data_IF_948553166185
#
_entry.id   IF_948553166185
#
_cell.length_a   1.000
_cell.length_b   1.000
_cell.length_c   1.000
_cell.angle_alpha   90.00
_cell.angle_beta   90.00
_cell.angle_gamma   90.00
#
_symmetry.space_group_name_H-M   'P 1'
#
loop_
_entity.id
_entity.type
_entity.pdbx_description
1 polymer ?
#
# COMPACT_ATOMS: atom_id res chain seq x y z
N UNK A 1 -6.18 -12.59 22.42
CA UNK A 1 -4.20 -13.12 22.27
C UNK A 1 -4.10 -11.92 21.15
N UNK A 2 -3.64 -11.15 21.28
CA UNK A 2 -3.07 -10.12 20.20
C UNK A 2 -1.82 -10.34 19.73
N UNK A 3 -1.63 -10.28 18.58
CA UNK A 3 -0.35 -11.32 17.85
C UNK A 3 0.79 -10.20 17.81
N UNK A 4 1.87 -10.04 18.27
CA UNK A 4 2.84 -9.33 17.87
C UNK A 4 3.10 -9.23 16.48
N UNK A 5 3.52 -7.65 16.11
CA UNK A 5 3.80 -7.00 14.96
C UNK A 5 4.66 -8.18 14.63
N UNK A 6 4.48 -9.11 13.52
CA UNK A 6 5.31 -10.26 13.06
C UNK A 6 6.35 -9.27 11.68
N UNK A 7 7.86 -9.05 11.42
CA UNK A 7 8.32 -8.71 10.05
C UNK A 7 8.01 -9.17 9.08
N UNK A 8 7.30 -10.49 8.86
CA UNK A 8 6.51 -10.64 7.88
C UNK A 8 5.34 -10.33 7.11
N UNK A 9 4.21 -9.79 8.41
CA UNK A 9 3.20 -8.95 7.99
C UNK A 9 3.52 -7.62 7.18
N UNK A 10 4.75 -6.61 7.21
CA UNK A 10 4.79 -5.67 6.65
C UNK A 10 5.39 -6.33 5.21
N UNK A 11 5.73 -6.82 5.06
CA UNK A 11 7.29 -7.94 3.77
C UNK A 11 5.80 -7.74 3.31
N UNK A 12 4.94 -9.43 3.65
CA UNK A 12 4.25 -9.54 2.81
C UNK A 12 3.04 -8.49 2.03
N UNK A 13 3.13 -7.57 2.64
CA UNK A 13 1.84 -5.91 2.44
C UNK A 13 3.21 -4.87 1.20
N UNK A 14 4.31 -5.02 1.13
CA UNK A 14 5.09 -4.46 0.62
C UNK A 14 4.90 -5.30 -0.58
N UNK A 15 4.82 -6.53 -0.86
CA UNK A 15 5.20 -7.29 -1.71
C UNK A 15 3.83 -7.35 -2.59
N UNK A 16 2.47 -7.15 -1.92
CA UNK A 16 0.96 -7.06 -2.33
C UNK A 16 0.62 -5.62 -3.33
N UNK A 17 1.63 -4.14 -2.91
CA UNK A 17 1.82 -3.21 -3.16
C UNK A 17 2.41 -3.09 -4.62
N UNK A 18 3.68 -3.70 -4.69
CA UNK A 18 4.54 -4.10 -5.15
C UNK A 18 3.72 -5.19 -6.85
N UNK A 19 3.00 -5.72 -6.62
CA UNK A 19 2.01 -6.61 -7.42
C UNK A 19 1.04 -5.76 -8.05
N UNK A 20 0.67 -4.68 -7.33
CA UNK A 20 -0.46 -3.72 -7.99
C UNK A 20 0.13 -3.18 -8.74
N UNK A 21 1.12 -2.30 -8.50
CA UNK A 21 2.10 -1.67 -9.19
C UNK A 21 2.36 -2.35 -10.60
N UNK A 22 2.95 -3.23 -10.41
CA UNK A 22 3.42 -4.01 -11.86
C UNK A 22 2.34 -4.45 -12.48
N UNK A 23 1.24 -4.58 -11.84
CA UNK A 23 0.00 -5.33 -12.74
C UNK A 23 -0.52 -4.27 -13.86
N UNK A 24 -0.56 -3.11 -12.88
CA UNK A 24 -1.54 -1.91 -13.47
C UNK A 24 -0.27 -1.43 -14.72
N UNK A 25 0.78 -0.92 -14.21
CA UNK A 25 1.32 0.33 -14.58
C UNK A 25 3.10 -0.09 -15.53
N UNK A 26 3.51 -1.52 -15.48
CA UNK A 26 4.86 -2.03 -16.06
C UNK A 26 4.76 -1.67 -17.52
N UNK A 27 3.79 -1.42 -18.45
CA UNK A 27 3.57 -1.69 -19.58
C UNK A 27 2.94 -0.64 -20.41
N UNK A 28 2.70 0.63 -19.82
CA UNK A 28 1.42 1.67 -20.46
C UNK A 28 2.19 2.73 -20.94
N UNK A 29 2.44 3.01 -22.18
CA UNK A 29 3.38 4.33 -22.38
C UNK A 29 2.07 5.29 -22.87
N UNK A 30 1.18 5.11 -22.85
CA UNK A 30 -0.33 6.03 -23.22
C UNK A 30 -1.42 6.51 -22.31
N UNK A 31 -1.64 5.81 -20.90
CA UNK A 31 -2.35 6.42 -19.92
C UNK A 31 -2.86 7.53 -19.45
N UNK A 32 -3.87 7.98 -19.31
CA UNK A 32 -4.18 9.24 -19.30
C UNK A 32 -3.60 9.77 -17.99
N UNK A 33 -3.69 11.33 -17.54
CA UNK A 33 -2.67 11.74 -16.40
C UNK A 33 -3.24 10.67 -14.88
N UNK A 34 -5.01 10.90 -14.81
CA UNK A 34 -5.19 10.44 -13.65
C UNK A 34 -4.60 8.77 -12.99
N UNK A 35 -4.72 7.98 -14.50
CA UNK A 35 -4.06 6.81 -14.38
C UNK A 35 -2.86 6.63 -13.94
N UNK A 36 -1.97 7.72 -14.36
CA UNK A 36 -0.39 7.65 -14.29
C UNK A 36 -0.03 8.11 -12.77
N UNK A 37 -0.80 9.13 -12.31
CA UNK A 37 -1.13 9.51 -10.61
C UNK A 37 -1.68 8.54 -9.46
N UNK A 38 -2.62 7.36 -10.15
CA UNK A 38 -2.99 6.80 -9.35
C UNK A 38 -1.99 5.46 -9.31
N UNK A 39 -1.24 5.56 -10.22
CA UNK A 39 0.14 4.52 -10.08
C UNK A 39 1.60 5.05 -9.54
N UNK A 40 1.66 6.28 -9.42
CA UNK A 40 2.68 6.82 -8.61
C UNK A 40 1.78 7.12 -6.98
N UNK A 41 0.55 6.93 -6.85
CA UNK A 41 0.38 6.90 -5.22
C UNK A 41 0.23 5.64 -4.81
N UNK A 42 0.07 4.38 -5.80
CA UNK A 42 0.39 3.14 -5.38
C UNK A 42 1.69 2.82 -5.16
N UNK A 43 2.95 3.21 -5.95
CA UNK A 43 4.51 3.20 -5.65
C UNK A 43 4.94 3.88 -4.44
N UNK A 44 3.91 5.17 -4.29
CA UNK A 44 4.92 5.85 -2.91
C UNK A 44 4.06 4.71 -2.16
N UNK A 45 2.88 3.95 -1.75
CA UNK A 45 2.54 3.93 -0.09
C UNK A 45 3.10 2.32 -0.30
N UNK A 46 4.05 1.68 -1.66
CA UNK A 46 4.81 0.57 -1.62
C UNK A 46 6.38 0.86 -1.21
N UNK A 47 6.68 2.10 -1.35
CA UNK A 47 7.96 2.37 -0.36
C UNK A 47 8.06 2.95 0.83
N UNK A 48 7.06 3.90 1.46
CA UNK A 48 6.55 3.79 2.77
C UNK A 48 6.26 2.27 3.66
N UNK A 49 5.78 1.56 2.90
CA UNK A 49 5.51 0.00 3.28
C UNK A 49 6.91 -0.19 3.98
N UNK A 50 7.73 -0.42 2.45
CA UNK A 50 9.61 -0.89 2.65
C UNK A 50 10.49 0.14 3.52
N UNK A 51 10.15 1.46 3.79
CA UNK A 51 10.91 1.85 5.15
C UNK A 51 10.45 1.38 6.28
N UNK A 52 9.34 1.40 6.50
CA UNK A 52 8.16 1.05 7.68
C UNK A 52 8.70 -0.46 8.07
N UNK A 53 8.90 -1.11 7.31
CA UNK A 53 9.29 -2.43 7.34
C UNK A 53 10.95 -2.52 8.03
N UNK A 54 11.81 -1.89 7.64
CA UNK A 54 12.96 -2.22 7.45
C UNK A 54 13.11 -0.97 8.96
N UNK A 55 12.31 0.41 9.11
CA UNK A 55 12.73 0.79 10.38
C UNK A 55 11.68 -0.07 11.96
N UNK A 56 11.11 -1.00 12.04
CA UNK A 56 10.71 -2.50 12.39
C UNK A 56 11.82 -3.15 12.66
N UNK A 57 12.72 -3.33 11.25
CA UNK A 57 13.78 -4.73 11.49
C UNK A 57 15.11 -3.99 12.40
N UNK A 58 15.35 -2.44 12.43
CA UNK A 58 16.32 -2.40 13.07
C UNK A 58 15.88 -1.64 14.00
N UNK A 59 14.43 -1.21 14.32
CA UNK A 59 14.15 -0.99 15.97
C UNK A 59 14.50 -2.71 16.59
N UNK A 60 14.15 -4.08 16.12
CA UNK A 60 14.06 -5.02 16.95
C UNK A 60 15.50 -5.87 16.75
N UNK A 61 16.39 -5.27 15.76
CA UNK A 61 17.55 -5.84 15.60
C UNK A 61 18.62 -5.02 16.83
N UNK A 62 18.24 -3.55 17.09
CA UNK A 62 18.81 -2.81 18.43
C UNK A 62 18.47 -3.64 19.78
N UNK A 63 16.64 -4.20 19.58
CA UNK A 63 16.34 -4.28 21.46
C UNK A 63 16.88 -5.90 21.62
N UNK A 64 17.90 -6.90 20.34
CA UNK A 64 18.54 -7.64 20.77
C UNK A 64 19.69 -7.61 20.81
N UNK A 65 20.06 -6.40 20.16
CA UNK A 65 21.76 -5.95 20.25
C UNK A 65 21.75 -5.30 21.95
N UNK A 66 20.56 -4.72 22.87
CA UNK A 66 20.50 -4.54 24.38
C UNK A 66 20.13 -5.94 25.15
N UNK A 67 20.19 -6.80 24.34
CA UNK A 67 20.00 -7.86 25.33
C UNK A 67 18.66 -9.02 25.35
N UNK A 68 17.70 -8.22 24.70
CA UNK A 68 16.28 -8.95 25.04
C UNK A 68 16.05 -10.61 23.76
N UNK A 69 15.58 -11.06 24.46
CA UNK A 69 15.81 -12.56 24.14
C UNK A 69 15.19 -12.53 22.56
N UNK A 70 15.18 -13.58 22.09
CA UNK A 70 14.54 -13.54 20.55
C UNK A 70 13.03 -13.98 20.31
N UNK A 71 12.45 -14.17 21.86
CA UNK A 71 11.04 -14.05 22.52
C UNK A 71 10.77 -12.49 22.57
N UNK A 72 11.82 -11.72 22.59
CA UNK A 72 11.21 -10.36 23.03
C UNK A 72 10.76 -9.76 21.56
N UNK A 73 9.43 -9.10 21.36
CA UNK A 73 10.01 -8.14 20.26
C UNK A 73 9.04 -6.76 20.82
N UNK A 74 9.35 -5.92 19.52
CA UNK A 74 8.88 -4.58 19.69
C UNK A 74 7.14 -5.11 19.98
N UNK A 75 6.50 -4.52 21.30
CA UNK A 75 5.78 -4.27 22.06
C UNK A 75 4.43 -4.08 20.97
N UNK A 76 4.00 -3.66 20.03
CA UNK A 76 3.61 -3.56 19.01
C UNK A 76 2.08 -4.76 18.49
N UNK A 77 1.00 -4.87 18.43
CA UNK A 77 0.87 -6.10 17.77
C UNK A 77 -0.10 -5.38 15.82
N UNK A 78 -0.26 -6.46 15.12
CA UNK A 78 -1.06 -6.06 13.80
C UNK A 78 -1.41 -5.32 13.65
N UNK A 79 -2.39 -5.66 14.80
CA UNK A 79 -3.88 -4.95 15.15
C UNK A 79 -3.87 -3.45 15.27
N UNK A 80 -2.45 -3.43 16.71
CA UNK A 80 -2.04 -1.65 16.86
C UNK A 80 -1.56 -0.85 15.75
N UNK A 81 -0.70 -1.40 14.37
CA UNK A 81 -0.37 -0.82 13.57
C UNK A 81 -1.62 -0.67 12.81
N UNK A 82 -2.30 -1.55 12.05
CA UNK A 82 -3.41 -1.20 11.31
C UNK A 82 -4.38 -0.31 12.18
N UNK A 83 -4.51 0.18 13.54
CA UNK A 83 -5.35 1.04 14.25
C UNK A 83 -4.50 2.82 13.61
N UNK A 84 -3.19 2.05 13.67
CA UNK A 84 -2.39 4.11 13.33
C UNK A 84 -2.62 3.99 12.13
N UNK A 85 -2.00 3.16 11.12
CA UNK A 85 -2.13 3.51 9.70
C UNK A 85 -3.43 3.11 8.54
N UNK A 86 -4.41 2.61 9.30
CA UNK A 86 -5.56 2.16 8.80
C UNK A 86 -5.59 0.46 7.90
N UNK A 87 -6.44 -0.15 7.62
CA UNK A 87 -6.24 -0.99 6.47
C UNK A 87 -5.93 -0.52 5.42
N UNK A 88 -4.43 -0.85 5.58
CA UNK A 88 -4.12 -0.51 3.77
C UNK A 88 -4.31 -1.86 2.65
N UNK A 89 -4.46 -2.92 3.63
CA UNK A 89 -4.13 -4.33 2.85
C UNK A 89 -5.72 -4.20 2.01
N UNK A 90 -6.84 -4.13 3.01
CA UNK A 90 -7.96 -3.53 2.14
C UNK A 90 -8.37 -2.53 0.97
N UNK A 91 -7.70 -1.45 1.40
CA UNK A 91 -7.10 -0.59 0.00
C UNK A 91 -6.45 -0.96 -1.35
N UNK A 92 -5.48 -1.76 -0.92
CA UNK A 92 -4.90 -2.51 -2.25
C UNK A 92 -5.87 -3.58 -2.24
N UNK A 93 -6.39 -4.72 -2.15
CA UNK A 93 -6.75 -5.60 -3.07
C UNK A 93 -8.21 -4.46 -3.65
N UNK A 94 -8.21 -4.02 -3.00
CA UNK A 94 -9.33 -3.29 -3.91
C UNK A 94 -9.16 -2.28 -5.13
N UNK A 95 -7.91 -1.62 -5.13
CA UNK A 95 -7.20 -1.53 -6.15
C UNK A 95 -6.95 -2.92 -7.10
N UNK A 96 -6.56 -3.71 -6.54
CA UNK A 96 -5.88 -4.84 -7.43
C UNK A 96 -7.35 -5.37 -8.22
N UNK A 97 -8.15 -5.32 -7.57
CA UNK A 97 -9.85 -5.49 -7.95
C UNK A 97 -10.22 -4.74 -9.11
N UNK A 98 -10.08 -3.32 -8.52
CA UNK A 98 -10.61 -2.46 -9.88
C UNK A 98 -10.17 -2.40 -11.14
N UNK A 99 -8.71 -2.61 -10.71
CA UNK A 99 -7.38 -3.30 -12.12
C UNK A 99 -7.65 -3.87 -13.21
N UNK A 100 -8.43 -5.31 -12.49
CA UNK A 100 -8.99 -6.29 -12.50
C UNK A 100 -9.63 -6.03 -13.77
N UNK A 101 -11.09 -5.60 -13.10
CA UNK A 101 -12.10 -5.44 -13.48
C UNK A 101 -11.98 -4.32 -14.99
N UNK A 102 -10.98 -3.39 -14.68
CA UNK A 102 -10.93 -2.42 -15.70
C UNK A 102 -10.22 -3.29 -16.87
N UNK A 103 -9.01 -4.11 -16.74
CA UNK A 103 -8.86 -4.94 -17.64
C UNK A 103 -9.79 -5.67 -18.92
N UNK A 104 -10.83 -6.36 -18.21
CA UNK A 104 -11.67 -6.83 -18.40
C UNK A 104 -12.66 -6.02 -19.18
N UNK A 105 -12.70 -4.30 -18.80
CA UNK A 105 -13.74 -3.86 -19.34
C UNK A 105 -12.76 -2.56 -20.53
N UNK A 106 -11.51 -2.55 -20.61
CA UNK A 106 -10.24 -1.95 -21.75
C UNK A 106 -10.40 -3.17 -23.16
N UNK A 107 -10.64 -4.46 -22.87
CA UNK A 107 -10.50 -5.94 -23.83
C UNK A 107 -11.93 -5.54 -24.27
N UNK A 108 -12.38 -4.56 -24.06
CA UNK A 108 -14.09 -4.56 -24.66
C UNK A 108 -14.33 -2.82 -25.43
N UNK A 109 -14.00 -3.08 -26.84
CA UNK A 109 -13.46 -1.45 -27.24
C UNK A 109 -14.76 -0.92 -27.91
N UNK A 110 -14.85 0.09 -27.46
CA UNK A 110 -16.02 1.17 -28.15
C UNK A 110 -16.00 2.56 -27.47
N UNK A 111 -16.35 3.88 -27.80
CA UNK A 111 -16.17 5.09 -27.86
C UNK A 111 -16.82 5.34 -26.51
N UNK A 112 -18.19 4.85 -26.59
CA UNK A 112 -19.41 5.05 -25.48
C UNK A 112 -18.55 5.10 -24.35
N UNK A 113 -18.00 3.92 -23.68
CA UNK A 113 -17.38 3.63 -22.74
C UNK A 113 -16.28 4.55 -22.20
N UNK A 114 -15.52 5.43 -23.07
CA UNK A 114 -14.84 6.42 -22.33
C UNK A 114 -15.49 7.14 -21.67
N UNK A 115 -16.87 7.58 -21.84
CA UNK A 115 -17.69 8.50 -21.01
C UNK A 115 -18.03 7.69 -19.60
N UNK A 116 -18.60 6.43 -20.25
CA UNK A 116 -18.83 5.40 -19.15
C UNK A 116 -17.55 5.40 -17.57
N UNK A 117 -16.32 5.48 -18.37
CA UNK A 117 -15.08 4.68 -17.85
C UNK A 117 -14.83 6.38 -16.72
N UNK A 118 -14.91 7.63 -17.13
CA UNK A 118 -15.04 8.92 -16.33
C UNK A 118 -15.41 9.13 -15.51
N UNK A 119 -17.35 8.81 -15.54
CA UNK A 119 -18.41 8.32 -14.83
C UNK A 119 -18.49 7.85 -13.65
N UNK A 120 -18.10 6.04 -14.15
CA UNK A 120 -18.33 5.51 -12.96
C UNK A 120 -16.88 4.68 -12.13
N UNK A 121 -15.65 5.04 -12.64
CA UNK A 121 -14.56 4.66 -12.91
C UNK A 121 -13.58 5.74 -12.10
N UNK A 122 -13.50 6.67 -12.47
CA UNK A 122 -12.84 8.18 -11.96
C UNK A 122 -13.33 8.34 -10.33
N UNK A 123 -14.47 8.15 -10.26
CA UNK A 123 -14.54 8.21 -8.67
C UNK A 123 -14.13 7.26 -7.84
N UNK A 124 -14.21 6.08 -8.07
CA UNK A 124 -13.82 4.87 -7.48
C UNK A 124 -11.69 5.28 -6.95
N UNK A 125 -11.52 5.15 -8.70
CA UNK A 125 -9.87 5.71 -8.47
C UNK A 125 -10.02 7.23 -7.12
N UNK A 126 -10.50 8.32 -7.50
CA UNK A 126 -10.05 9.21 -6.47
C UNK A 126 -10.52 8.57 -5.21
N UNK A 127 -11.36 8.17 -4.67
CA UNK A 127 -11.57 7.30 -3.25
C UNK A 127 -10.55 6.55 -3.51
N UNK A 128 -9.93 5.76 -3.89
CA UNK A 128 -8.68 5.07 -3.54
C UNK A 128 -7.03 5.58 -3.76
N UNK A 129 -7.38 6.81 -4.41
CA UNK A 129 -6.29 7.82 -4.26
C UNK A 129 -6.02 8.10 -3.29
N UNK A 130 -6.92 8.80 -2.86
CA UNK A 130 -7.33 9.45 -0.89
C UNK A 130 -7.02 8.86 -0.09
N UNK A 131 -7.48 7.19 0.42
CA UNK A 131 -7.19 6.36 1.17
C UNK A 131 -5.32 6.23 1.22
N UNK A 132 -5.30 6.23 0.14
CA UNK A 132 -3.86 5.43 -0.21
C UNK A 132 -2.73 6.76 0.47
N UNK A 133 -3.09 7.96 -0.32
CA UNK A 133 -3.06 9.03 0.36
C UNK A 133 -2.70 9.15 2.25
N UNK A 134 -3.79 9.17 2.72
CA UNK A 134 -4.19 8.65 4.07
C UNK A 134 -3.25 7.52 4.59
N UNK A 135 -3.00 6.42 4.30
CA UNK A 135 -2.46 5.36 4.58
C UNK A 135 -0.76 6.06 4.59
N UNK A 136 0.05 6.70 3.41
CA UNK A 136 0.85 7.13 3.57
C UNK A 136 1.16 7.97 4.18
N UNK A 137 0.65 9.39 4.43
CA UNK A 137 0.74 10.15 5.42
C UNK A 137 0.96 9.17 6.78
N UNK A 138 0.00 8.00 7.00
CA UNK A 138 0.01 7.99 8.40
C UNK A 138 1.24 7.15 8.63
N UNK A 139 2.08 6.45 7.91
CA UNK A 139 3.12 5.76 7.88
C UNK A 139 4.49 6.55 8.28
N UNK A 140 3.96 7.59 6.90
CA UNK A 140 5.12 8.50 7.37
C UNK A 140 5.70 9.40 8.87
N UNK A 141 4.26 9.63 9.60
CA UNK A 141 4.34 9.85 10.51
C UNK A 141 4.67 8.70 11.42
N UNK A 142 4.61 7.86 11.59
CA UNK A 142 4.87 6.30 12.20
C UNK A 142 6.77 6.48 11.96
N UNK A 143 7.04 6.51 10.98
CA UNK A 143 8.81 6.43 10.58
C UNK A 143 9.50 7.72 10.95
N UNK A 144 8.47 8.94 11.45
CA UNK A 144 9.33 10.23 12.03
C UNK A 144 10.61 10.47 13.30
N UNK A 145 10.23 9.56 14.04
CA UNK A 145 11.00 9.08 15.04
C UNK A 145 11.81 8.20 14.47
N UNK A 146 11.98 7.10 13.81
CA UNK A 146 13.26 6.64 13.54
C UNK A 146 14.21 7.31 12.29
N UNK A 147 13.91 8.17 12.26
CA UNK A 147 14.60 9.15 10.90
C UNK A 147 15.49 10.21 11.37
N UNK A 148 15.44 10.56 13.08
CA UNK A 148 16.81 10.87 13.94
C UNK A 148 17.86 10.53 14.02
#
# INVERSE_FOLDING_TARGET
MTGVIQLGDVIKLGELAWTVYEYGWTKEHNAGENYRDFGADVHTLHRSLAELEKAVSRAQESLRNHGASDTDSLGGDRHSLLEIIGDYNATLRECYRLLEDNRRYAQATGPIRNIDWNLNIMPQVEHLRSRIQMHTSRIQHVLKPFQM
#
